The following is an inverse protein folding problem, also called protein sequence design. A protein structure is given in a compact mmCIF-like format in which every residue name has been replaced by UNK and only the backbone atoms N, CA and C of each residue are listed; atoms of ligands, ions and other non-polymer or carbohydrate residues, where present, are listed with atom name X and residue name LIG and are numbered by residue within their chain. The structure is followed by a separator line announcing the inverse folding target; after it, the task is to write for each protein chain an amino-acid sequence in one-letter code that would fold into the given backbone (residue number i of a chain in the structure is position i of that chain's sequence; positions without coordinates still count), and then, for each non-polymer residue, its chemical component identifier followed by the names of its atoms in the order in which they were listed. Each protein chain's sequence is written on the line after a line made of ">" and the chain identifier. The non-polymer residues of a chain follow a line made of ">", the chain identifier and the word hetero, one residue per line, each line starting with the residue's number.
data_IF_432610667676
#
_entry.id   IF_432610667676
#
_cell.length_a   1.000
_cell.length_b   1.000
_cell.length_c   1.000
_cell.angle_alpha   90.00
_cell.angle_beta   90.00
_cell.angle_gamma   90.00
#
_symmetry.space_group_name_H-M   'P 1'
#
loop_
_entity.id
_entity.type
_entity.pdbx_description
1 polymer ?
#
# COMPACT_ATOMS: atom_id res chain seq x y z
N UNK A 1 -2.06 -23.23 25.27
CA UNK A 1 -0.88 -24.00 25.18
C UNK A 1 -0.60 -23.81 23.98
N UNK A 2 0.52 -24.02 23.83
CA UNK A 2 1.27 -24.18 22.13
C UNK A 2 1.80 -25.28 22.37
N UNK A 3 2.20 -25.36 20.35
CA UNK A 3 2.41 -26.61 19.95
C UNK A 3 3.65 -26.37 19.13
N UNK A 4 4.70 -26.97 19.17
CA UNK A 4 5.56 -26.97 17.98
C UNK A 4 5.35 -27.98 16.91
N UNK A 5 6.06 -27.34 15.50
CA UNK A 5 5.55 -28.39 14.40
C UNK A 5 5.83 -29.85 14.44
N UNK A 6 6.65 -30.67 15.76
CA UNK A 6 6.79 -31.84 15.61
C UNK A 6 5.85 -31.99 17.17
N UNK A 7 4.17 -31.50 16.92
CA UNK A 7 3.89 -31.84 18.01
C UNK A 7 3.84 -32.44 19.55
N UNK A 8 5.34 -31.41 19.85
CA UNK A 8 5.18 -31.29 21.30
C UNK A 8 3.98 -30.38 21.81
N UNK A 9 3.48 -30.15 23.00
CA UNK A 9 2.76 -29.40 23.57
C UNK A 9 3.40 -28.52 25.18
N UNK A 10 3.16 -27.37 25.46
CA UNK A 10 3.37 -26.84 26.60
C UNK A 10 2.48 -25.88 27.12
N UNK A 11 2.69 -25.28 28.11
CA UNK A 11 1.51 -24.43 28.48
C UNK A 11 2.44 -23.28 29.14
N UNK A 12 2.22 -21.99 28.66
CA UNK A 12 3.17 -20.70 29.26
C UNK A 12 1.72 -20.08 30.59
N UNK A 13 1.97 -20.02 30.87
CA UNK A 13 1.20 -18.59 32.11
C UNK A 13 2.17 -17.48 31.84
N UNK A 14 0.83 -16.65 31.17
CA UNK A 14 0.93 -14.93 30.29
C UNK A 14 -0.24 -14.37 30.99
N UNK A 15 0.09 -12.59 30.98
CA UNK A 15 -0.74 -11.60 31.10
C UNK A 15 -1.70 -11.18 30.02
N UNK A 16 -1.26 -11.64 29.41
CA UNK A 16 -1.27 -11.01 27.44
C UNK A 16 -0.58 -11.87 26.97
N UNK A 17 -1.44 -11.83 25.35
CA UNK A 17 -0.68 -13.24 24.03
C UNK A 17 -1.03 -11.73 23.19
N UNK A 18 -0.42 -11.52 22.41
CA UNK A 18 -0.20 -11.25 21.21
C UNK A 18 0.03 -11.82 19.91
N UNK A 19 -0.48 -12.20 19.10
CA UNK A 19 -0.24 -12.89 17.85
C UNK A 19 -0.21 -12.07 16.85
N UNK A 20 1.42 -12.79 16.19
CA UNK A 20 2.09 -12.06 15.11
C UNK A 20 1.67 -13.52 14.00
N UNK A 21 0.98 -14.04 13.62
CA UNK A 21 0.79 -15.38 12.61
C UNK A 21 1.07 -14.89 10.67
N UNK A 22 1.32 -13.32 10.45
CA UNK A 22 1.09 -12.99 9.25
C UNK A 22 -0.24 -12.59 9.00
N UNK A 23 -0.78 -12.27 7.97
CA UNK A 23 -1.75 -11.84 7.02
C UNK A 23 -2.14 -12.60 5.93
N UNK A 24 -3.92 -12.99 5.78
CA UNK A 24 -4.41 -13.73 5.02
C UNK A 24 -4.96 -12.27 4.55
N UNK A 25 -5.14 -12.00 3.10
CA UNK A 25 -5.63 -11.00 1.95
C UNK A 25 -7.40 -11.75 1.99
N UNK A 26 -8.23 -10.92 2.07
CA UNK A 26 -9.33 -11.28 1.89
C UNK A 26 -9.62 -9.12 1.63
N UNK A 27 -10.60 -9.52 0.34
CA UNK A 27 -10.67 -8.75 -0.69
C UNK A 27 -12.19 -8.02 0.10
N UNK A 28 -13.23 -8.81 0.46
CA UNK A 28 -14.28 -8.46 0.84
C UNK A 28 -14.94 -7.68 0.06
N UNK A 29 -15.69 -6.91 -0.18
CA UNK A 29 -16.70 -5.94 -1.01
C UNK A 29 -15.63 -6.02 -2.16
N UNK A 30 -14.55 -5.08 -2.41
CA UNK A 30 -13.39 -4.73 -3.16
C UNK A 30 -13.55 -6.08 -4.49
N UNK A 31 -13.68 -7.33 -4.14
CA UNK A 31 -13.79 -8.02 -4.93
C UNK A 31 -14.94 -7.62 -6.01
N UNK A 32 -15.94 -7.45 -5.72
CA UNK A 32 -17.44 -7.56 -6.04
C UNK A 32 -17.31 -5.71 -7.10
N UNK A 33 -16.19 -5.20 -7.28
CA UNK A 33 -15.85 -4.13 -7.68
C UNK A 33 -15.40 -3.96 -9.28
N UNK A 34 -15.43 -5.45 -9.70
CA UNK A 34 -15.66 -5.49 -11.24
C UNK A 34 -14.11 -5.24 -11.84
N UNK A 35 -13.15 -5.17 -11.25
CA UNK A 35 -11.57 -5.34 -10.77
C UNK A 35 -11.56 -6.91 -11.65
N UNK A 36 -10.48 -6.59 -12.66
CA UNK A 36 -9.13 -7.59 -12.59
C UNK A 36 -9.02 -8.20 -11.70
N UNK A 37 -8.84 -9.52 -11.14
CA UNK A 37 -8.19 -10.29 -10.01
C UNK A 37 -7.17 -11.16 -10.31
N UNK A 38 -5.84 -10.98 -10.11
CA UNK A 38 -5.25 -12.16 -10.03
C UNK A 38 -5.34 -12.98 -8.24
N UNK A 39 -5.87 -13.99 -8.25
CA UNK A 39 -6.17 -14.60 -6.81
C UNK A 39 -6.60 -13.35 -6.12
N UNK A 40 -6.17 -13.19 -5.03
CA UNK A 40 -6.96 -11.94 -4.01
C UNK A 40 -5.98 -10.61 -4.15
N UNK A 41 -5.24 -10.82 -5.16
CA UNK A 41 -4.75 -9.59 -5.63
C UNK A 41 -5.04 -8.93 -6.84
N UNK A 42 -4.85 -7.44 -6.58
CA UNK A 42 -5.18 -6.63 -7.88
C UNK A 42 -4.32 -6.25 -8.61
N UNK A 43 -4.18 -6.49 -10.14
CA UNK A 43 -3.08 -6.15 -10.69
C UNK A 43 -3.07 -4.83 -11.19
N UNK A 44 -1.97 -4.24 -11.22
CA UNK A 44 -1.95 -2.35 -11.79
C UNK A 44 -1.02 -2.47 -13.03
N UNK A 45 -0.74 -1.59 -13.36
CA UNK A 45 0.41 -0.95 -13.97
C UNK A 45 1.38 -0.38 -13.41
N UNK A 46 2.80 -0.41 -13.76
CA UNK A 46 3.74 -0.33 -12.85
C UNK A 46 4.23 1.43 -12.91
N UNK A 47 3.64 2.44 -13.81
CA UNK A 47 3.88 3.77 -14.31
C UNK A 47 2.92 4.59 -13.00
N UNK A 48 1.96 4.37 -13.04
CA UNK A 48 0.71 5.10 -12.01
C UNK A 48 0.01 4.18 -11.04
N UNK A 49 0.21 2.95 -10.96
CA UNK A 49 -0.88 1.90 -10.11
C UNK A 49 -2.17 1.88 -10.10
N UNK A 50 -3.01 2.33 -11.57
CA UNK A 50 -3.73 2.19 -11.72
C UNK A 50 -4.64 0.96 -11.97
N UNK A 51 -5.65 0.40 -11.71
CA UNK A 51 -6.45 -1.01 -11.96
C UNK A 51 -6.72 -1.34 -13.13
N UNK A 52 -7.38 -1.79 -13.27
CA UNK A 52 -7.93 -2.42 -14.87
C UNK A 52 -9.23 -1.54 -14.67
N UNK A 53 -9.60 -0.68 -13.59
CA UNK A 53 -10.96 -0.17 -13.86
C UNK A 53 -10.13 1.47 -13.76
N UNK A 54 -10.63 2.53 -14.37
CA UNK A 54 -9.83 4.00 -14.24
C UNK A 54 -9.98 4.55 -13.11
N UNK A 55 -9.51 5.27 -12.53
CA UNK A 55 -9.87 6.00 -11.46
C UNK A 55 -9.38 5.10 -10.04
N UNK A 56 -9.29 3.59 -10.19
CA UNK A 56 -9.28 3.18 -8.97
C UNK A 56 -7.69 2.49 -9.27
N UNK A 57 -7.00 2.72 -8.04
CA UNK A 57 -5.47 2.66 -7.74
C UNK A 57 -5.50 1.67 -6.60
N UNK A 58 -4.41 0.43 -6.73
CA UNK A 58 -3.99 -0.10 -5.48
C UNK A 58 -2.14 -0.28 -5.90
N UNK A 59 -2.43 -0.09 -3.91
CA UNK A 59 -0.78 -0.16 -3.59
C UNK A 59 -0.39 -1.04 -2.34
N UNK A 60 0.82 -1.13 -2.26
CA UNK A 60 1.19 -1.74 -1.34
C UNK A 60 0.85 -3.42 -1.36
N UNK A 61 0.67 -4.62 -0.35
CA UNK A 61 0.62 -5.81 -0.28
C UNK A 61 -0.72 -6.35 -0.91
N UNK A 62 -1.54 -5.43 -1.30
CA UNK A 62 -2.48 -5.89 -2.16
C UNK A 62 -2.40 -5.96 -3.25
N UNK A 63 -2.01 -5.21 -4.02
CA UNK A 63 -1.27 -4.89 -5.40
C UNK A 63 -0.54 -6.37 -6.14
N UNK A 64 -0.47 -6.36 -7.37
CA UNK A 64 0.61 -7.47 -8.31
C UNK A 64 0.89 -6.76 -9.46
N UNK A 65 2.38 -6.93 -9.32
CA UNK A 65 2.65 -6.62 -11.36
C UNK A 65 4.32 -7.25 -11.07
N UNK A 66 4.69 -7.69 -12.25
CA UNK A 66 6.17 -8.27 -11.93
C UNK A 66 6.85 -7.61 -11.71
N UNK A 67 7.66 -8.63 -11.19
CA UNK A 67 8.68 -7.89 -9.70
C UNK A 67 8.52 -7.75 -8.69
N UNK A 68 7.13 -7.87 -8.40
CA UNK A 68 6.27 -6.69 -6.90
C UNK A 68 7.36 -7.70 -5.36
N UNK A 69 7.80 -6.65 -5.03
CA UNK A 69 8.11 -7.25 -3.35
C UNK A 69 7.28 -6.47 -2.42
N UNK A 70 6.67 -7.34 -1.46
CA UNK A 70 5.92 -6.99 -0.33
C UNK A 70 6.92 -6.60 0.86
N UNK A 71 7.09 -5.13 0.41
CA UNK A 71 7.74 -4.68 1.51
C UNK A 71 7.26 -3.06 1.95
N UNK A 72 7.37 -2.52 2.69
CA UNK A 72 7.14 -1.24 2.94
C UNK A 72 7.28 -0.27 2.17
N UNK A 73 8.70 -0.41 1.90
CA UNK A 73 9.49 0.60 1.12
C UNK A 73 8.56 0.78 -0.29
N UNK A 74 8.73 -0.36 -0.70
CA UNK A 74 7.64 -0.84 -2.16
C UNK A 74 6.04 -0.10 -2.29
N UNK A 75 5.33 -0.37 -1.14
CA UNK A 75 4.32 1.08 -0.75
C UNK A 75 4.46 2.32 -0.74
N UNK A 76 5.27 2.39 -0.11
CA UNK A 76 5.69 3.98 -0.61
C UNK A 76 5.93 4.51 -1.70
N UNK A 77 6.92 3.96 -2.19
CA UNK A 77 7.00 3.90 -3.65
C UNK A 77 6.09 4.12 -4.79
N UNK A 78 5.05 3.41 -4.65
CA UNK A 78 3.93 2.84 -5.26
C UNK A 78 2.69 4.31 -5.29
N UNK A 79 2.81 4.64 -3.94
CA UNK A 79 2.23 5.59 -3.38
C UNK A 79 2.15 7.09 -3.95
N UNK A 80 3.55 7.55 -3.97
CA UNK A 80 4.28 8.52 -4.87
C UNK A 80 4.00 8.68 -6.27
N UNK A 81 4.21 7.47 -6.92
CA UNK A 81 3.37 7.36 -8.17
C UNK A 81 2.07 7.32 -8.86
N UNK A 82 0.97 6.92 -7.80
CA UNK A 82 -0.14 6.89 -7.88
C UNK A 82 -0.61 8.16 -7.57
N UNK A 83 -0.23 9.05 -6.45
CA UNK A 83 -0.71 10.09 -6.32
C UNK A 83 -0.56 11.29 -7.30
N UNK A 84 0.65 11.23 -7.88
CA UNK A 84 0.83 12.11 -9.12
C UNK A 84 0.38 11.67 -10.15
N UNK A 85 -0.40 10.40 -10.24
CA UNK A 85 -1.43 10.01 -11.08
C UNK A 85 -3.01 10.65 -10.84
N UNK A 86 -3.27 10.51 -9.62
CA UNK A 86 -4.35 10.34 -8.82
C UNK A 86 -4.66 12.43 -9.20
N UNK A 87 -3.77 13.03 -9.05
CA UNK A 87 -3.74 14.30 -9.16
C UNK A 87 -4.11 15.03 -10.07
N UNK A 88 -3.70 14.43 -11.33
CA UNK A 88 -3.76 14.98 -12.70
C UNK A 88 -5.19 14.59 -12.91
N UNK A 89 -6.04 13.55 -12.55
CA UNK A 89 -7.69 13.16 -12.60
C UNK A 89 -7.87 14.26 -11.82
N UNK A 90 -7.82 14.39 -10.79
CA UNK A 90 -8.72 15.14 -9.94
C UNK A 90 -8.42 16.77 -9.93
N UNK A 91 -7.08 16.97 -10.84
CA UNK A 91 -7.18 18.53 -10.84
C UNK A 91 -6.31 18.91 -12.36
N UNK A 92 -7.07 18.83 -13.09
CA UNK A 92 -6.38 18.57 -14.71
C UNK A 92 -5.63 19.90 -15.22
N UNK A 93 -6.65 20.82 -14.78
CA UNK A 93 -6.26 22.39 -15.32
C UNK A 93 -4.65 22.97 -14.18
N UNK A 94 -4.63 21.70 -13.53
CA UNK A 94 -3.41 22.39 -12.33
C UNK A 94 -1.70 21.75 -12.72
N UNK A 95 -0.86 22.76 -12.97
CA UNK A 95 0.44 22.04 -12.56
C UNK A 95 0.97 21.27 -12.03
N UNK A 96 1.06 20.42 -12.07
CA UNK A 96 1.65 18.99 -10.70
C UNK A 96 2.96 19.78 -10.43
N UNK A 97 3.68 20.67 -9.51
CA UNK A 97 5.22 20.92 -9.13
C UNK A 97 5.77 20.02 -9.02
N UNK A 98 6.41 19.40 -8.98
CA UNK A 98 7.53 18.67 -8.34
C UNK A 98 8.15 19.43 -7.73
N UNK A 99 8.16 19.53 -6.38
CA UNK A 99 9.29 19.91 -5.14
C UNK A 99 10.25 18.84 -4.39
N UNK A 100 11.39 19.04 -4.03
CA UNK A 100 11.78 18.59 -2.76
C UNK A 100 11.46 19.10 -1.48
N UNK A 101 11.19 19.03 -0.51
CA UNK A 101 10.51 19.01 0.79
C UNK A 101 11.59 20.18 1.34
N UNK A 102 13.33 19.76 1.03
CA UNK A 102 13.81 20.91 1.39
C UNK A 102 14.41 22.14 0.99
N UNK A 103 14.23 22.47 -0.45
CA UNK A 103 13.97 23.41 -1.34
C UNK A 103 12.59 24.09 -1.20
N UNK A 104 11.06 23.39 -0.69
CA UNK A 104 10.01 23.87 -0.51
C UNK A 104 10.11 25.41 0.46
N UNK A 105 10.09 26.68 0.00
CA UNK A 105 9.85 27.53 0.96
C UNK A 105 7.95 27.90 1.81
N UNK A 106 7.51 27.10 0.78
CA UNK A 106 6.43 27.20 1.75
C UNK A 106 5.92 25.96 2.79
N UNK A 107 7.03 25.00 2.83
CA UNK A 107 6.75 24.11 3.78
C UNK A 107 7.89 24.50 5.06
N UNK A 108 8.74 24.80 4.61
CA UNK A 108 9.76 25.80 5.27
C UNK A 108 9.13 26.92 6.22
N UNK A 109 8.39 28.12 5.59
CA UNK A 109 8.00 28.98 6.16
C UNK A 109 6.59 27.76 7.15
N UNK A 110 6.07 27.37 6.92
CA UNK A 110 4.82 25.98 8.05
C UNK A 110 5.50 25.76 8.97
N UNK A 111 6.94 25.16 8.72
CA UNK A 111 7.58 24.40 10.14
C UNK A 111 8.74 25.84 10.39
N UNK A 112 8.68 26.70 10.53
CA UNK A 112 9.14 27.95 11.36
C UNK A 112 10.82 27.99 11.00
N UNK A 113 11.03 27.41 9.96
CA UNK A 113 12.95 27.22 9.62
C UNK A 113 13.58 27.95 8.19
N UNK A 114 12.34 28.68 7.55
CA UNK A 114 12.98 29.92 7.36
C UNK A 114 13.33 30.98 7.96
#
# INVERSE_FOLDING_TARGET
>A
TLASPDKKEWVEEVNALVPFFGLTIKLGPIAEFGLNLNENLIPVDTEKFESSTPGIFAIGDINTYPGKLKLILSGFHEGALMAQAAFRICRPNDKLRFQYTTSSSSLQKKLGVA
#
